data_IF_392942113968
#
_entry.id   IF_392942113968
#
_cell.length_a   1.000
_cell.length_b   1.000
_cell.length_c   1.000
_cell.angle_alpha   90.00
_cell.angle_beta   90.00
_cell.angle_gamma   90.00
#
_symmetry.space_group_name_H-M   'P 1'
#
loop_
_entity.id
_entity.type
_entity.pdbx_description
1 polymer ?
#
# COMPACT_ATOMS: atom_id res chain seq x y z
N UNK A 1 37.34 -36.69 4.56
CA UNK A 1 36.19 -35.82 3.51
C UNK A 1 35.26 -36.37 3.50
N UNK A 2 34.57 -37.45 3.98
CA UNK A 2 33.10 -37.55 4.29
C UNK A 2 32.50 -36.91 5.25
N UNK A 3 32.87 -36.72 6.64
CA UNK A 3 32.19 -36.35 7.93
C UNK A 3 32.21 -34.62 7.27
N UNK A 4 32.64 -33.92 6.67
CA UNK A 4 32.56 -32.43 6.74
C UNK A 4 31.83 -32.66 5.70
N UNK A 5 31.09 -33.29 4.67
CA UNK A 5 29.86 -33.80 3.78
C UNK A 5 28.92 -33.99 4.69
N UNK A 6 28.74 -34.62 5.49
CA UNK A 6 27.80 -35.13 6.40
C UNK A 6 27.39 -33.95 7.07
N UNK A 7 28.39 -33.19 7.52
CA UNK A 7 27.64 -32.29 8.13
C UNK A 7 27.28 -31.01 7.64
N UNK A 8 28.05 -30.97 6.91
CA UNK A 8 27.23 -29.87 5.52
C UNK A 8 25.89 -29.96 4.83
N UNK A 9 25.54 -31.36 4.35
CA UNK A 9 24.07 -31.98 4.52
C UNK A 9 23.15 -31.44 5.85
N UNK A 10 23.36 -31.89 7.34
CA UNK A 10 23.10 -31.70 8.77
C UNK A 10 23.05 -30.26 8.25
N UNK A 11 24.16 -29.53 7.97
CA UNK A 11 23.48 -28.20 8.23
C UNK A 11 22.46 -27.53 6.72
N UNK A 12 22.46 -28.05 6.32
CA UNK A 12 21.79 -27.44 4.77
C UNK A 12 19.91 -28.31 5.47
N UNK A 13 19.30 -28.99 5.95
CA UNK A 13 18.45 -29.58 6.44
C UNK A 13 18.00 -29.01 7.79
N UNK A 14 19.15 -28.24 8.62
CA UNK A 14 18.43 -26.90 9.40
C UNK A 14 18.74 -25.95 8.69
N UNK A 15 19.38 -25.52 7.93
CA UNK A 15 18.50 -24.34 7.26
C UNK A 15 17.12 -24.06 6.89
N UNK A 16 16.60 -25.40 5.79
CA UNK A 16 15.86 -25.40 5.53
C UNK A 16 14.86 -25.60 6.34
N UNK A 17 14.70 -26.32 7.47
CA UNK A 17 13.90 -26.02 8.28
C UNK A 17 13.53 -25.12 9.29
N UNK A 18 14.65 -23.89 9.88
CA UNK A 18 14.45 -22.77 10.54
C UNK A 18 13.71 -21.79 9.41
N UNK A 19 14.06 -21.94 7.51
CA UNK A 19 13.45 -20.87 7.12
C UNK A 19 12.45 -21.34 6.92
N UNK A 20 11.80 -22.99 7.21
CA UNK A 20 9.88 -22.94 7.54
C UNK A 20 9.82 -22.62 8.06
N UNK A 21 10.14 -22.64 9.46
CA UNK A 21 10.00 -22.04 10.75
C UNK A 21 9.88 -20.60 10.65
N UNK A 22 10.54 -20.04 10.40
CA UNK A 22 11.11 -18.15 9.76
C UNK A 22 9.39 -17.96 9.08
N UNK A 23 8.95 -18.48 8.54
CA UNK A 23 8.03 -18.40 7.71
C UNK A 23 6.85 -18.65 8.13
N UNK A 24 6.91 -19.74 8.44
CA UNK A 24 5.53 -19.77 9.63
C UNK A 24 5.48 -18.74 10.61
N UNK A 25 6.20 -18.21 11.58
CA UNK A 25 6.56 -17.26 12.36
C UNK A 25 6.13 -15.95 11.55
N UNK A 26 6.01 -15.61 10.54
CA UNK A 26 5.95 -14.45 9.42
C UNK A 26 4.68 -14.68 9.43
N UNK A 27 3.65 -15.70 8.85
CA UNK A 27 2.79 -16.36 8.93
C UNK A 27 1.81 -15.40 10.27
N UNK A 28 1.90 -16.28 11.37
CA UNK A 28 1.73 -15.96 12.79
C UNK A 28 1.95 -14.21 12.97
N UNK A 29 2.99 -14.01 12.55
CA UNK A 29 3.21 -12.06 12.90
C UNK A 29 1.96 -10.87 12.14
N UNK A 30 2.31 -11.81 10.42
CA UNK A 30 1.10 -10.90 9.49
C UNK A 30 -0.67 -11.57 10.10
N UNK A 31 -0.36 -12.80 10.69
CA UNK A 31 -2.08 -12.95 11.26
C UNK A 31 -2.48 -12.04 12.99
N UNK A 32 -1.16 -11.75 13.60
CA UNK A 32 -1.53 -10.89 14.45
C UNK A 32 -1.74 -9.37 14.28
N UNK A 33 -0.98 -9.08 13.18
CA UNK A 33 -1.21 -7.93 12.69
C UNK A 33 -2.27 -7.46 12.23
N UNK A 34 -2.74 -8.53 11.50
CA UNK A 34 -4.34 -8.26 11.08
C UNK A 34 -5.49 -8.16 11.85
N UNK A 35 -5.07 -9.36 13.24
CA UNK A 35 -5.81 -8.87 14.21
C UNK A 35 -5.89 -7.62 14.67
N UNK A 36 -4.34 -6.87 15.25
CA UNK A 36 -4.21 -5.78 16.08
C UNK A 36 -4.18 -4.40 14.91
N UNK A 37 -4.59 -4.34 13.96
CA UNK A 37 -5.25 -3.72 12.48
C UNK A 37 -6.57 -3.86 12.83
N UNK A 38 -7.57 -4.84 12.95
CA UNK A 38 -8.80 -4.50 12.90
C UNK A 38 -9.48 -4.17 14.57
N UNK A 39 -8.35 -4.46 15.26
CA UNK A 39 -8.38 -3.55 17.17
C UNK A 39 -8.51 -2.45 17.19
N UNK A 40 -7.31 -1.57 16.01
CA UNK A 40 -6.97 -0.74 16.05
C UNK A 40 -8.11 0.28 15.19
N UNK A 41 -8.12 -0.02 14.00
CA UNK A 41 -9.26 0.09 13.28
C UNK A 41 -10.92 0.34 14.30
N UNK A 42 -11.66 -0.71 15.21
CA UNK A 42 -12.28 -0.78 15.38
C UNK A 42 -12.00 0.83 16.79
N UNK A 43 -11.11 0.92 17.08
CA UNK A 43 -10.68 2.21 18.44
C UNK A 43 -10.53 3.73 17.93
N UNK A 44 -9.88 3.34 16.30
CA UNK A 44 -9.93 4.35 15.46
C UNK A 44 -10.65 4.48 14.25
N UNK A 45 -12.37 4.94 14.22
CA UNK A 45 -12.85 5.65 13.60
C UNK A 45 -12.53 7.00 13.06
N UNK A 46 -11.46 6.72 12.86
CA UNK A 46 -10.68 8.23 12.23
C UNK A 46 -10.57 8.48 10.67
N UNK A 47 -11.77 9.16 10.11
CA UNK A 47 -11.06 9.78 9.37
C UNK A 47 -9.75 9.64 8.39
N UNK A 48 -9.45 10.08 7.15
CA UNK A 48 -8.03 9.60 6.50
C UNK A 48 -7.69 11.37 7.07
N UNK A 49 -7.09 11.50 7.94
CA UNK A 49 -6.35 12.84 8.49
C UNK A 49 -5.32 13.66 7.47
N UNK A 50 -4.84 12.64 6.71
CA UNK A 50 -3.33 12.81 6.63
C UNK A 50 -2.55 12.14 5.37
N UNK A 51 -1.38 12.55 4.11
CA UNK A 51 -1.30 11.35 3.39
C UNK A 51 -0.58 10.46 3.32
N UNK A 52 -0.16 10.60 4.78
CA UNK A 52 0.14 8.97 5.41
C UNK A 52 -0.47 7.63 5.63
N UNK A 53 -1.55 8.18 6.38
CA UNK A 53 -2.70 7.69 6.86
C UNK A 53 -3.80 7.16 4.89
N UNK A 54 -3.60 8.11 4.31
CA UNK A 54 -3.81 7.51 2.66
C UNK A 54 -3.19 6.40 2.20
N UNK A 55 -2.02 6.57 2.21
CA UNK A 55 -0.81 5.91 1.63
C UNK A 55 -1.08 4.61 2.49
N UNK A 56 -0.86 4.37 3.72
CA UNK A 56 -1.14 3.16 4.11
C UNK A 56 -2.10 2.39 4.03
N UNK A 57 -3.29 3.08 4.07
CA UNK A 57 -5.15 2.67 3.31
C UNK A 57 -4.44 1.80 2.00
N UNK A 58 -4.10 2.95 0.87
CA UNK A 58 -3.59 2.38 0.05
C UNK A 58 -2.75 1.24 -0.55
N UNK A 59 -1.53 0.94 0.50
CA UNK A 59 -0.91 0.22 -0.31
C UNK A 59 -1.61 -1.55 0.62
N UNK A 60 -2.18 -1.42 2.22
CA UNK A 60 -3.22 -2.43 2.27
C UNK A 60 -4.48 -2.95 1.46
N UNK A 61 -4.84 -1.82 0.90
CA UNK A 61 -5.85 -2.75 -0.36
C UNK A 61 -5.23 -2.83 -1.78
N UNK A 62 -4.03 -2.34 -1.95
CA UNK A 62 -3.15 -2.99 -2.90
C UNK A 62 -2.79 -4.67 -2.86
N UNK A 63 -2.08 -4.49 -1.64
CA UNK A 63 -2.26 -6.17 -0.95
C UNK A 63 -3.20 -7.08 -1.27
N UNK A 64 -4.36 -6.09 -0.97
CA UNK A 64 -5.40 -7.60 -0.63
C UNK A 64 -5.97 -7.86 -2.37
N UNK A 65 -5.92 -6.57 -2.72
CA UNK A 65 -6.06 -6.72 -4.38
C UNK A 65 -5.36 -7.87 -5.66
N UNK A 66 -4.29 -7.91 -5.27
CA UNK A 66 -2.99 -8.19 -5.39
C UNK A 66 -3.32 -10.15 -4.99
N UNK A 67 -3.97 -9.74 -3.91
CA UNK A 67 -4.28 -11.33 -3.70
C UNK A 67 -5.78 -11.61 -3.97
N UNK A 68 -6.65 -10.95 -4.55
CA UNK A 68 -8.12 -11.42 -4.13
C UNK A 68 -8.20 -11.72 -6.11
N UNK A 69 -7.31 -10.58 -6.80
CA UNK A 69 -7.60 -10.00 -7.87
C UNK A 69 -8.96 -9.39 -8.32
N UNK A 70 -9.43 -8.54 -7.42
CA UNK A 70 -11.03 -8.28 -7.36
C UNK A 70 -11.21 -7.29 -6.26
N UNK A 71 -11.09 -5.99 -6.87
CA UNK A 71 -11.55 -4.54 -6.53
C UNK A 71 -12.49 -4.69 -5.48
N UNK A 72 -13.89 -5.21 -5.91
CA UNK A 72 -15.03 -5.19 -5.11
C UNK A 72 -14.84 -5.84 -3.87
N UNK A 73 -13.88 -6.91 -4.14
CA UNK A 73 -13.93 -7.88 -2.74
C UNK A 73 -12.34 -7.26 -1.75
N UNK A 74 -11.47 -6.38 -2.34
CA UNK A 74 -10.55 -5.59 -1.75
C UNK A 74 -11.05 -4.26 -0.84
N UNK A 75 -11.92 -3.81 -1.55
CA UNK A 75 -12.88 -2.37 -0.81
C UNK A 75 -13.50 -2.93 0.17
N UNK A 76 -14.90 -3.98 0.27
CA UNK A 76 -15.28 -4.64 1.24
C UNK A 76 -14.69 -5.36 2.50
N UNK A 77 -13.74 -5.85 2.08
CA UNK A 77 -12.42 -6.89 3.10
C UNK A 77 -12.19 -5.57 4.08
N UNK A 78 -12.12 -4.12 3.45
CA UNK A 78 -11.45 -2.88 4.26
C UNK A 78 -12.36 -2.24 4.54
N UNK A 79 -13.30 -2.43 4.77
CA UNK A 79 -14.74 -1.82 4.61
C UNK A 79 -14.43 0.27 4.12
N UNK A 80 -13.78 -0.05 3.04
CA UNK A 80 -13.85 1.38 2.80
C UNK A 80 -14.72 1.61 1.41
N UNK A 81 -15.46 2.64 1.15
CA UNK A 81 -15.31 3.14 -0.25
C UNK A 81 -14.53 3.27 -1.17
N UNK A 82 -15.23 3.13 -2.48
CA UNK A 82 -14.90 2.81 -3.96
C UNK A 82 -14.43 4.47 -3.81
N UNK A 83 -15.16 5.54 -4.03
CA UNK A 83 -15.14 7.20 -3.75
C UNK A 83 -14.11 7.40 -2.95
N UNK A 84 -13.62 7.31 -1.93
CA UNK A 84 -13.13 7.48 -0.72
C UNK A 84 -11.71 7.08 -1.28
N UNK A 85 -11.70 6.02 -1.90
CA UNK A 85 -10.07 5.98 -2.41
C UNK A 85 -9.64 6.39 -3.78
N UNK A 86 -10.39 6.77 -4.76
CA UNK A 86 -10.75 7.45 -5.71
C UNK A 86 -9.88 8.96 -5.32
N UNK A 87 -10.73 9.24 -4.78
CA UNK A 87 -10.51 10.60 -4.60
C UNK A 87 -8.94 11.05 -3.74
N UNK A 88 -8.43 10.17 -3.02
CA UNK A 88 -7.73 10.35 -2.74
C UNK A 88 -6.06 9.40 -3.11
N UNK A 89 -6.48 9.16 -4.38
CA UNK A 89 -5.87 8.26 -5.25
C UNK A 89 -4.79 8.91 -5.80
N UNK A 90 -4.75 10.43 -6.34
CA UNK A 90 -3.58 10.76 -6.63
C UNK A 90 -2.39 11.60 -5.74
N UNK A 91 -3.14 11.69 -4.15
CA UNK A 91 -1.61 11.47 -3.24
C UNK A 91 -0.90 10.26 -3.42
N UNK A 92 -1.41 9.06 -3.10
CA UNK A 92 -1.09 7.87 -3.04
C UNK A 92 -0.49 7.63 -4.60
N UNK A 93 -0.69 7.99 -5.64
CA UNK A 93 0.09 8.45 -6.91
C UNK A 93 1.57 8.91 -6.66
N UNK A 94 1.20 10.74 -6.71
CA UNK A 94 2.72 11.23 -6.43
C UNK A 94 3.41 10.66 -5.56
N UNK A 95 2.86 10.16 -4.47
CA UNK A 95 3.85 9.56 -3.02
C UNK A 95 4.81 8.59 -3.83
N UNK A 96 4.03 7.50 -4.31
CA UNK A 96 4.62 6.33 -4.78
C UNK A 96 5.76 6.41 -6.37
N UNK A 97 5.50 7.30 -6.98
CA UNK A 97 5.83 7.73 -8.25
C UNK A 97 6.36 8.51 -8.51
N UNK A 98 6.58 10.09 -7.94
CA UNK A 98 7.38 10.43 -8.37
C UNK A 98 7.32 11.96 -6.79
N UNK A 99 8.21 10.82 -5.93
CA UNK A 99 7.97 11.84 -4.09
C UNK A 99 8.60 12.65 -4.68
N UNK A 100 9.55 12.92 -5.36
CA UNK A 100 10.86 14.46 -5.55
C UNK A 100 9.91 15.43 -6.12
N UNK A 101 8.60 15.54 -6.84
CA UNK A 101 7.89 16.61 -7.03
C UNK A 101 6.76 17.29 -6.03
N UNK A 102 6.61 16.20 -4.39
CA UNK A 102 6.11 16.45 -3.18
C UNK A 102 6.63 17.90 -2.70
N UNK A 103 7.72 18.28 -2.93
CA UNK A 103 8.91 20.01 -2.65
C UNK A 103 7.81 20.65 -3.61
N UNK A 104 7.12 20.69 -5.01
CA UNK A 104 6.22 21.40 -5.73
C UNK A 104 4.94 21.61 -4.99
N UNK A 105 4.21 20.08 -4.92
CA UNK A 105 3.20 20.75 -4.26
C UNK A 105 3.30 21.18 -2.59
N UNK A 106 4.34 20.92 -2.09
CA UNK A 106 3.95 21.87 -0.73
C UNK A 106 3.49 20.83 0.55
N UNK A 107 4.00 20.78 1.80
CA UNK A 107 2.92 19.94 2.54
C UNK A 107 1.80 20.08 2.85
N UNK A 108 1.06 19.03 3.34
CA UNK A 108 -0.60 18.92 3.19
C UNK A 108 -0.50 19.30 5.40
N UNK A 109 -1.59 20.38 5.24
CA UNK A 109 -1.27 20.77 6.56
C UNK A 109 -2.84 20.66 7.00
N UNK A 110 -3.88 20.38 7.61
CA UNK A 110 -5.33 19.70 7.96
C UNK A 110 -6.00 21.45 8.86
N UNK A 111 -4.80 22.24 9.24
CA UNK A 111 -5.50 23.58 9.61
C UNK A 111 -6.06 24.28 8.44
N UNK A 112 -5.25 24.27 7.27
CA UNK A 112 -5.44 25.44 6.17
C UNK A 112 -6.11 24.78 4.97
N UNK A 113 -5.97 23.67 4.81
CA UNK A 113 -6.83 22.52 3.91
C UNK A 113 -7.86 21.63 3.90
N UNK A 114 -8.59 21.04 3.26
CA UNK A 114 -9.05 19.38 3.53
C UNK A 114 -8.44 18.59 2.50
N UNK A 115 -8.26 17.18 2.67
CA UNK A 115 -7.14 16.74 2.06
C UNK A 115 -7.63 16.28 0.58
N UNK A 116 -8.88 16.72 0.13
CA UNK A 116 -9.53 16.56 -1.55
C UNK A 116 -9.28 17.76 -1.63
N UNK A 117 -8.78 18.97 -1.19
CA UNK A 117 -8.02 20.16 -2.11
C UNK A 117 -6.40 19.89 -2.23
N UNK A 118 -6.00 19.11 -1.25
CA UNK A 118 -4.26 18.59 -1.24
C UNK A 118 -4.37 17.40 -2.39
N UNK A 119 -5.48 16.53 -2.59
CA UNK A 119 -5.57 15.73 -3.64
C UNK A 119 -5.74 16.32 -4.56
N UNK A 120 -6.08 17.09 -4.89
CA UNK A 120 -6.18 17.68 -6.15
C UNK A 120 -4.99 18.77 -6.53
N UNK A 121 -4.44 19.33 -5.52
CA UNK A 121 -2.68 19.64 -5.95
C UNK A 121 -1.88 19.06 -6.42
N UNK A 122 -1.75 17.70 -5.89
CA UNK A 122 -0.82 16.57 -6.38
C UNK A 122 -1.22 16.29 -7.45
N UNK A 123 -2.39 15.86 -7.91
CA UNK A 123 -2.99 15.57 -9.37
C UNK A 123 -2.23 16.71 -10.20
N UNK A 124 -2.65 17.98 -9.89
CA UNK A 124 -2.18 18.57 -10.90
C UNK A 124 -0.89 18.78 -11.23
N UNK A 125 0.14 18.38 -10.10
CA UNK A 125 1.10 18.24 -10.46
C UNK A 125 1.93 16.62 -10.72
N UNK A 126 1.47 16.14 -11.21
CA UNK A 126 1.41 14.76 -12.09
C UNK A 126 1.31 15.27 -13.76
N UNK A 127 2.75 15.35 -14.06
CA UNK A 127 3.03 15.70 -15.44
C UNK A 127 2.96 14.46 -16.59
N UNK A 128 2.53 14.27 -17.41
CA UNK A 128 2.09 13.62 -18.92
C UNK A 128 2.96 12.22 -18.80
N UNK A 129 4.46 12.74 -18.23
CA UNK A 129 5.59 11.68 -17.88
C UNK A 129 5.08 10.64 -16.36
N UNK A 130 5.02 11.21 -15.91
CA UNK A 130 4.40 10.40 -14.66
C UNK A 130 2.92 9.99 -14.62
N UNK A 131 2.04 10.71 -15.24
CA UNK A 131 0.91 9.70 -15.41
C UNK A 131 1.02 8.73 -16.73
N UNK A 132 1.99 8.57 -17.49
CA UNK A 132 2.80 7.12 -17.96
C UNK A 132 2.86 6.60 -17.39
N UNK A 133 3.91 6.81 -16.41
CA UNK A 133 4.38 5.74 -15.18
C UNK A 133 3.84 5.51 -14.43
N UNK A 134 2.49 5.79 -13.56
CA UNK A 134 1.18 5.48 -12.88
C UNK A 134 0.29 4.37 -13.82
N UNK A 135 0.31 4.54 -15.52
CA UNK A 135 -0.54 4.00 -16.09
C UNK A 135 0.49 2.61 -15.90
N UNK A 136 1.65 2.62 -16.96
CA UNK A 136 2.45 1.26 -16.37
C UNK A 136 1.83 0.63 -15.19
N UNK A 137 2.42 1.09 -14.27
CA UNK A 137 2.25 0.43 -12.82
C UNK A 137 0.97 -0.18 -12.34
N UNK A 138 -0.51 0.30 -13.22
CA UNK A 138 -1.48 -0.15 -12.71
C UNK A 138 -1.49 -1.25 -13.69
N UNK A 139 -1.50 -1.14 -15.27
CA UNK A 139 -1.14 -2.67 -15.89
C UNK A 139 -0.18 -3.79 -14.87
N UNK A 140 0.51 -3.44 -14.11
CA UNK A 140 1.68 -4.36 -13.91
C UNK A 140 0.84 -4.46 -12.93
N UNK A 141 0.08 -4.49 -11.92
CA UNK A 141 -0.82 -4.29 -10.98
C UNK A 141 0.14 -4.21 -9.52
N UNK A 142 0.72 -3.56 -9.62
CA UNK A 142 1.36 -2.50 -8.25
C UNK A 142 1.30 -1.29 -8.10
N UNK A 143 -0.09 -0.84 -8.87
CA UNK A 143 -1.07 0.41 -8.15
C UNK A 143 -2.33 -0.21 -8.74
N UNK A 144 -3.48 0.43 -7.51
CA UNK A 144 -4.73 -0.11 -7.97
C UNK A 144 -5.46 0.62 -9.25
N UNK A 145 -5.86 -0.54 -10.13
CA UNK A 145 -6.64 0.16 -11.29
C UNK A 145 -7.93 0.79 -11.31
N UNK A 146 -7.49 2.06 -10.38
CA UNK A 146 -8.97 2.89 -10.07
C UNK A 146 -8.09 4.48 -10.59
N UNK A 147 -8.90 5.47 -10.92
CA UNK A 147 -8.63 6.45 -11.14
C UNK A 147 -9.80 7.69 -10.80
N UNK A 148 -9.43 8.68 -10.03
CA UNK A 148 -10.21 9.87 -9.83
C UNK A 148 -9.76 10.81 -10.93
N UNK A 149 -10.72 11.31 -12.23
CA UNK A 149 -10.58 12.36 -12.72
C UNK A 149 -10.82 13.50 -12.08
N UNK A 150 -10.48 14.46 -11.60
CA UNK A 150 -11.07 15.79 -11.41
C UNK A 150 -11.80 16.66 -12.43
N UNK A 151 -12.97 17.13 -12.88
CA UNK A 151 -12.59 18.25 -13.95
C UNK A 151 -11.74 18.97 -13.93
N UNK A 152 -11.37 19.35 -15.10
CA UNK A 152 -10.05 20.71 -15.67
C UNK A 152 -10.95 21.48 -15.69
#
# INVERSE_FOLDING_TARGET
>A
MSSMKTQLHMALERNSWLQKRIEDLEEERDFLRCQLDKFISSAKVDAVKDADGVLCRYKKILNTFQKLKSMSRAFEHHRVDRNTVALTTPIAELLIVAPEKLAEVGEFDPSKERLLEYSRRCFLALDDETLKKVQALKKSKLLLPITYRFKR
#
